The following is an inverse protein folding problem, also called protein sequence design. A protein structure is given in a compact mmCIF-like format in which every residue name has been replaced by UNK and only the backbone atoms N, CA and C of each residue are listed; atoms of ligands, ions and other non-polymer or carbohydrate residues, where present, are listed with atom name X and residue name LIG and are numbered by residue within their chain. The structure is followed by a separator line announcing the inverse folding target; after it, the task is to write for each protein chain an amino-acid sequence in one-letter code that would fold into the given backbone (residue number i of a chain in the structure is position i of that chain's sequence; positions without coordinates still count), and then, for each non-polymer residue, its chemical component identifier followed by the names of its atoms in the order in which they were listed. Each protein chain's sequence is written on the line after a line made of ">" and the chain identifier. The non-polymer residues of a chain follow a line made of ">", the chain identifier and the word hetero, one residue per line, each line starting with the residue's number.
data_IF_170985511296
#
_entry.id   IF_170985511296
#
_cell.length_a   1.000
_cell.length_b   1.000
_cell.length_c   1.000
_cell.angle_alpha   90.00
_cell.angle_beta   90.00
_cell.angle_gamma   90.00
#
_symmetry.space_group_name_H-M   'P 1'
#
loop_
_entity.id
_entity.type
_entity.pdbx_description
1 polymer ?
#
# COMPACT_ATOMS: atom_id res chain seq x y z
N UNK A 1 12.52 7.91 24.98
CA UNK A 1 11.07 8.33 23.84
C UNK A 1 11.18 9.51 23.64
N UNK A 2 11.66 10.61 24.17
CA UNK A 2 11.91 12.19 24.02
C UNK A 2 12.90 12.43 23.46
N UNK A 3 14.24 11.64 23.15
CA UNK A 3 15.32 11.52 21.97
C UNK A 3 14.92 11.73 20.43
N UNK A 4 13.69 10.34 20.69
CA UNK A 4 13.71 9.94 19.15
C UNK A 4 12.21 11.09 18.43
N UNK A 5 11.13 11.85 19.46
CA UNK A 5 10.40 12.51 18.88
C UNK A 5 11.37 13.84 18.26
N UNK A 6 12.15 14.28 19.59
CA UNK A 6 13.17 15.23 19.16
C UNK A 6 14.06 15.24 18.08
N UNK A 7 14.27 14.10 17.60
CA UNK A 7 15.06 13.82 16.23
C UNK A 7 14.04 14.03 14.99
N UNK A 8 12.86 13.23 15.33
CA UNK A 8 11.74 13.78 14.42
C UNK A 8 11.37 15.18 14.16
N UNK A 9 11.60 15.62 15.18
CA UNK A 9 11.22 17.19 15.29
C UNK A 9 12.29 17.97 14.61
N UNK A 10 13.42 17.17 15.20
CA UNK A 10 14.89 18.56 14.60
C UNK A 10 14.45 17.94 13.17
N UNK A 11 14.57 17.17 12.39
CA UNK A 11 14.57 16.70 11.16
C UNK A 11 13.67 17.86 10.13
N UNK A 12 12.18 17.56 11.18
CA UNK A 12 10.78 18.32 10.73
C UNK A 12 11.73 20.10 10.42
N UNK A 13 12.38 20.19 11.58
CA UNK A 13 13.17 21.45 11.50
C UNK A 13 14.24 22.28 10.84
N UNK A 14 14.97 21.00 10.72
CA UNK A 14 16.18 21.24 10.07
C UNK A 14 15.91 21.54 8.41
N UNK A 15 14.50 21.42 7.92
CA UNK A 15 13.52 21.67 6.49
C UNK A 15 13.90 23.24 6.30
N UNK A 16 13.30 23.68 7.66
CA UNK A 16 13.29 25.21 7.44
C UNK A 16 14.87 26.31 7.73
N UNK A 17 15.67 25.40 7.02
CA UNK A 17 16.82 26.32 6.91
C UNK A 17 16.43 27.09 5.39
N UNK A 18 16.55 28.37 5.57
CA UNK A 18 15.98 29.18 4.23
C UNK A 18 16.83 28.69 3.10
N UNK A 19 16.49 28.44 2.08
CA UNK A 19 17.35 27.92 1.18
C UNK A 19 18.57 29.20 0.83
N UNK A 20 19.59 29.09 0.32
CA UNK A 20 20.16 30.23 -0.15
C UNK A 20 19.97 30.92 -1.50
N UNK A 21 18.95 30.64 -2.10
CA UNK A 21 18.32 31.61 -2.96
C UNK A 21 17.45 32.32 -2.93
N UNK A 22 17.27 33.04 -3.63
CA UNK A 22 16.50 34.57 -3.50
C UNK A 22 15.20 34.42 -5.01
N UNK A 23 15.01 33.27 -5.22
CA UNK A 23 13.83 32.41 -6.14
C UNK A 23 12.86 31.57 -5.88
N UNK A 24 11.72 31.44 -6.50
CA UNK A 24 10.75 30.61 -6.40
C UNK A 24 10.55 30.08 -8.17
N UNK A 25 10.25 29.07 -7.65
CA UNK A 25 9.27 28.67 -9.02
C UNK A 25 7.80 28.60 -8.57
N UNK A 26 6.99 28.37 -9.31
CA UNK A 26 5.76 28.86 -9.71
C UNK A 26 5.35 26.99 -8.89
N UNK A 27 6.19 26.01 -9.55
CA UNK A 27 5.52 24.84 -9.08
C UNK A 27 6.82 23.53 -8.86
N UNK A 28 6.83 22.66 -8.06
CA UNK A 28 7.87 21.92 -7.91
C UNK A 28 7.95 20.83 -9.03
N UNK A 29 6.58 20.34 -9.50
CA UNK A 29 6.57 19.31 -10.35
C UNK A 29 5.41 19.86 -11.41
N UNK A 30 5.53 19.66 -12.99
CA UNK A 30 4.58 20.21 -14.26
C UNK A 30 4.64 18.69 -14.93
N UNK A 31 2.81 18.64 -14.95
CA UNK A 31 2.84 17.31 -15.94
C UNK A 31 2.22 18.46 -16.79
N UNK A 32 2.63 17.19 -18.01
CA UNK A 32 2.46 17.97 -19.46
C UNK A 32 2.18 16.98 -20.48
N UNK A 33 0.77 17.01 -20.72
CA UNK A 33 0.56 15.66 -22.26
C UNK A 33 1.11 15.78 -22.88
N UNK A 34 2.20 14.96 -23.87
CA UNK A 34 2.55 14.46 -25.05
C UNK A 34 2.30 15.51 -26.10
N UNK A 35 2.81 16.11 -26.82
CA UNK A 35 2.17 16.36 -27.88
C UNK A 35 1.54 17.73 -27.74
N UNK A 36 1.67 18.25 -26.59
CA UNK A 36 1.28 19.47 -25.81
C UNK A 36 2.61 20.39 -25.11
N UNK A 37 2.46 21.76 -24.62
CA UNK A 37 3.27 22.74 -24.64
C UNK A 37 2.46 23.49 -22.94
N UNK A 38 3.30 22.79 -21.79
CA UNK A 38 3.66 23.03 -20.74
C UNK A 38 4.25 24.63 -20.46
N UNK A 39 4.04 25.36 -19.40
CA UNK A 39 4.89 26.14 -18.61
C UNK A 39 5.09 25.94 -17.42
N UNK A 40 6.08 26.63 -16.26
CA UNK A 40 6.28 27.07 -15.10
C UNK A 40 6.90 28.35 -14.64
N UNK A 41 6.52 29.12 -14.24
CA UNK A 41 7.22 30.28 -13.76
C UNK A 41 8.27 30.34 -12.82
N UNK A 42 9.05 31.20 -12.77
CA UNK A 42 10.46 31.54 -11.79
C UNK A 42 9.95 32.87 -11.12
N UNK A 43 10.12 33.21 -9.76
CA UNK A 43 9.83 35.01 -9.45
C UNK A 43 10.83 34.53 -8.66
N UNK A 44 11.61 35.79 -9.10
CA UNK A 44 12.54 36.61 -7.96
C UNK A 44 11.46 37.07 -6.46
N UNK A 45 12.25 36.57 -5.04
CA UNK A 45 12.13 37.06 -4.23
C UNK A 45 12.27 38.78 -3.86
N UNK A 46 13.45 39.30 -4.44
CA UNK A 46 13.62 40.21 -4.31
C UNK A 46 13.41 41.18 -5.47
N UNK A 47 13.83 42.69 -5.12
CA UNK A 47 13.64 43.15 -6.73
C UNK A 47 14.79 43.38 -7.42
N UNK A 48 15.11 42.75 -8.34
CA UNK A 48 16.81 42.97 -8.79
C UNK A 48 17.01 44.28 -9.40
N UNK A 49 18.37 44.59 -8.73
CA UNK A 49 19.11 46.30 -9.34
C UNK A 49 19.37 45.91 -10.81
N UNK A 50 20.35 44.81 -11.24
CA UNK A 50 20.21 44.59 -12.55
C UNK A 50 19.37 43.08 -13.10
N UNK A 51 19.43 43.17 -14.74
CA UNK A 51 18.95 41.87 -15.51
C UNK A 51 19.75 40.55 -15.28
N UNK A 52 18.93 39.83 -14.50
CA UNK A 52 19.77 38.47 -13.97
C UNK A 52 19.65 37.39 -14.72
N UNK A 53 20.31 36.55 -15.33
CA UNK A 53 20.26 35.48 -16.18
C UNK A 53 19.97 34.43 -15.57
N UNK A 54 19.30 33.47 -16.05
CA UNK A 54 19.36 31.84 -15.63
C UNK A 54 19.45 31.24 -16.54
N UNK A 55 20.87 30.48 -16.28
CA UNK A 55 20.74 28.89 -17.41
C UNK A 55 19.78 28.24 -16.91
N UNK A 56 19.46 27.25 -17.44
CA UNK A 56 18.72 26.14 -17.43
C UNK A 56 19.04 24.64 -18.34
N UNK A 57 18.94 23.38 -17.45
CA UNK A 57 19.59 22.36 -17.72
C UNK A 57 18.47 21.80 -17.71
N UNK A 58 17.97 21.00 -18.46
CA UNK A 58 17.64 19.53 -18.69
C UNK A 58 18.48 18.03 -18.56
N UNK A 59 18.00 17.62 -17.48
CA UNK A 59 18.93 16.22 -17.53
C UNK A 59 18.70 15.25 -18.70
N UNK A 60 17.44 15.45 -19.29
CA UNK A 60 16.60 14.71 -19.97
C UNK A 60 16.22 14.93 -21.32
N UNK A 61 16.78 16.05 -22.21
CA UNK A 61 16.54 16.47 -23.68
C UNK A 61 15.95 15.35 -24.48
N UNK A 62 15.54 14.61 -24.50
CA UNK A 62 14.98 13.55 -24.99
C UNK A 62 13.18 13.56 -24.71
N UNK A 63 13.42 14.15 -23.54
CA UNK A 63 11.76 14.06 -22.67
C UNK A 63 11.08 15.17 -22.87
N UNK A 64 11.72 15.96 -22.76
CA UNK A 64 11.64 17.92 -23.50
C UNK A 64 12.29 19.01 -23.40
N UNK A 65 11.69 19.48 -24.27
CA UNK A 65 12.17 20.50 -24.60
C UNK A 65 12.30 22.41 -24.12
N UNK A 66 13.43 22.95 -23.68
CA UNK A 66 13.21 24.18 -22.47
C UNK A 66 13.76 25.18 -23.46
N UNK A 67 13.86 26.15 -22.79
CA UNK A 67 15.04 27.72 -23.51
C UNK A 67 16.37 27.02 -22.81
N UNK A 68 17.58 27.71 -23.18
CA UNK A 68 18.52 27.46 -22.32
C UNK A 68 18.79 28.27 -21.43
N UNK A 69 18.56 29.54 -21.57
CA UNK A 69 18.45 30.80 -20.77
C UNK A 69 17.05 31.33 -20.72
N UNK A 70 17.10 31.92 -19.45
CA UNK A 70 15.37 33.32 -19.53
C UNK A 70 16.15 33.92 -18.41
N UNK A 71 15.55 35.82 -18.82
CA UNK A 71 16.16 36.60 -17.90
C UNK A 71 15.12 37.57 -17.18
N UNK A 72 15.67 37.50 -16.38
CA UNK A 72 15.15 38.57 -15.07
C UNK A 72 14.46 39.82 -14.87
N UNK A 73 14.40 40.37 -15.64
CA UNK A 73 14.11 41.82 -15.37
C UNK A 73 14.74 42.50 -14.41
N UNK A 74 15.16 43.66 -14.04
CA UNK A 74 15.31 44.86 -13.10
C UNK A 74 14.21 45.32 -12.64
N UNK A 75 14.31 45.89 -11.85
CA UNK A 75 13.26 46.51 -11.12
C UNK A 75 11.65 45.62 -11.31
N UNK A 76 11.68 44.40 -11.03
CA UNK A 76 10.42 43.50 -11.66
C UNK A 76 10.56 42.42 -10.71
N UNK A 77 9.33 42.66 -9.66
CA UNK A 77 9.17 41.03 -9.24
C UNK A 77 7.95 40.17 -10.06
N UNK A 78 8.04 40.18 -11.37
CA UNK A 78 7.02 39.86 -11.92
C UNK A 78 7.10 38.38 -12.32
N UNK A 79 6.30 37.29 -12.68
CA UNK A 79 7.14 36.23 -12.62
C UNK A 79 7.36 36.06 -14.28
N UNK A 80 8.65 35.11 -14.54
CA UNK A 80 8.86 34.98 -15.69
C UNK A 80 8.62 33.54 -16.18
N UNK A 81 7.55 33.37 -17.15
CA UNK A 81 7.07 31.86 -17.81
C UNK A 81 8.20 31.04 -18.23
N UNK A 82 8.81 30.07 -18.56
CA UNK A 82 9.48 29.39 -18.99
C UNK A 82 8.32 28.40 -19.66
N UNK A 83 8.72 28.42 -21.34
CA UNK A 83 7.99 26.91 -21.80
C UNK A 83 8.77 26.06 -22.12
N UNK A 84 7.73 24.81 -21.51
CA UNK A 84 8.26 23.18 -21.84
C UNK A 84 7.52 22.64 -23.30
N UNK A 85 8.08 22.12 -23.94
CA UNK A 85 7.62 21.70 -25.00
C UNK A 85 8.05 20.24 -24.79
N UNK A 86 6.87 19.11 -24.47
CA UNK A 86 6.85 18.07 -24.51
C UNK A 86 7.39 16.73 -26.19
N UNK A 87 8.59 16.00 -25.59
CA UNK A 87 8.92 14.93 -26.54
C UNK A 87 8.33 14.16 -26.78
N UNK A 88 9.11 13.17 -25.39
CA UNK A 88 8.54 12.18 -25.37
C UNK A 88 8.24 11.59 -23.75
N UNK A 89 7.06 10.38 -23.80
CA UNK A 89 6.82 10.10 -22.32
C UNK A 89 7.99 10.03 -21.21
N UNK A 90 7.32 10.48 -20.47
CA UNK A 90 8.85 10.46 -19.25
C UNK A 90 9.01 11.40 -18.12
N UNK A 91 9.97 11.31 -17.56
CA UNK A 91 10.39 12.21 -16.35
C UNK A 91 11.77 12.73 -16.16
N UNK A 92 11.88 14.45 -16.39
CA UNK A 92 13.04 14.71 -16.63
C UNK A 92 12.71 16.40 -15.46
N UNK A 93 14.19 16.13 -14.90
CA UNK A 93 14.44 17.17 -13.76
C UNK A 93 14.97 18.81 -14.67
N UNK A 94 14.85 19.75 -14.43
CA UNK A 94 15.13 20.96 -14.90
C UNK A 94 15.88 21.93 -13.61
N UNK A 95 17.31 21.90 -14.29
CA UNK A 95 17.63 22.52 -12.58
C UNK A 95 18.29 23.67 -13.40
N UNK A 96 18.69 24.74 -12.46
CA UNK A 96 18.66 26.21 -12.83
C UNK A 96 20.19 26.36 -12.14
N UNK A 97 20.74 27.46 -12.84
CA UNK A 97 22.40 28.33 -12.62
C UNK A 97 22.21 29.64 -13.10
N UNK A 98 22.54 30.45 -12.32
CA UNK A 98 22.89 32.33 -12.62
C UNK A 98 24.19 32.73 -12.28
N UNK A 99 24.57 33.26 -12.81
CA UNK A 99 26.04 34.33 -12.34
C UNK A 99 25.59 35.33 -11.75
N UNK A 100 24.74 35.70 -11.79
CA UNK A 100 23.83 36.73 -10.57
C UNK A 100 24.22 36.81 -9.16
N UNK A 101 24.67 37.42 -8.42
CA UNK A 101 25.04 37.41 -7.09
C UNK A 101 23.78 37.60 -6.12
N UNK A 102 23.04 38.10 -6.30
CA UNK A 102 21.41 38.82 -6.26
C UNK A 102 20.74 37.46 -6.03
N UNK A 103 20.44 36.72 -6.43
CA UNK A 103 19.57 35.60 -6.60
C UNK A 103 20.17 34.36 -5.97
N UNK A 104 21.44 34.41 -5.60
CA UNK A 104 22.13 33.36 -4.50
C UNK A 104 22.14 32.21 -5.56
N UNK A 105 22.88 30.97 -4.74
CA UNK A 105 23.02 29.81 -5.37
C UNK A 105 21.89 29.23 -5.60
N UNK A 106 21.56 28.68 -6.99
CA UNK A 106 19.96 28.34 -7.97
C UNK A 106 20.78 26.67 -7.65
N UNK A 107 21.92 26.05 -7.16
CA UNK A 107 21.85 24.62 -7.28
C UNK A 107 20.88 23.72 -6.36
N UNK A 108 20.27 23.91 -5.19
CA UNK A 108 18.90 23.41 -4.99
C UNK A 108 17.45 23.34 -5.95
N UNK A 109 17.94 24.60 -6.82
CA UNK A 109 16.35 24.34 -7.42
C UNK A 109 16.16 23.62 -8.47
N UNK A 110 15.20 22.82 -8.38
CA UNK A 110 14.99 21.96 -10.01
C UNK A 110 13.21 22.05 -9.62
N UNK A 111 12.87 21.71 -10.82
CA UNK A 111 11.67 21.31 -11.53
C UNK A 111 11.78 19.99 -12.13
N UNK A 112 10.31 19.52 -11.57
CA UNK A 112 10.66 17.78 -12.11
C UNK A 112 9.63 17.90 -13.15
N UNK A 113 9.32 17.50 -14.58
CA UNK A 113 9.00 17.39 -15.60
C UNK A 113 8.24 16.39 -15.97
N UNK A 114 6.80 15.81 -15.60
CA UNK A 114 6.38 14.70 -16.05
C UNK A 114 5.44 14.79 -17.37
N UNK A 115 6.15 14.12 -18.52
CA UNK A 115 5.52 13.83 -19.47
C UNK A 115 4.65 12.73 -19.62
N UNK A 116 3.39 12.81 -19.44
CA UNK A 116 2.23 11.65 -19.74
C UNK A 116 2.00 11.46 -21.26
N UNK A 117 1.49 9.91 -20.78
CA UNK A 117 0.87 9.94 -22.29
C UNK A 117 -0.92 10.52 -22.70
N UNK A 118 -1.57 10.56 -21.51
CA UNK A 118 -3.10 11.54 -21.56
C UNK A 118 -2.98 11.90 -19.96
N UNK A 119 -3.08 13.59 -20.29
CA UNK A 119 -4.31 13.70 -18.61
C UNK A 119 -5.22 13.41 -18.44
N UNK A 120 -6.36 12.95 -19.20
CA UNK A 120 -7.62 12.22 -19.04
C UNK A 120 -6.86 10.96 -18.66
N UNK A 121 -5.92 10.19 -18.95
CA UNK A 121 -5.64 8.68 -18.20
C UNK A 121 -5.22 9.00 -16.80
N UNK A 122 -4.57 10.24 -16.20
CA UNK A 122 -4.44 10.09 -15.00
C UNK A 122 -5.32 10.65 -14.24
N UNK A 123 -6.35 11.40 -14.61
CA UNK A 123 -8.10 11.33 -13.57
C UNK A 123 -8.57 9.61 -13.50
N UNK A 124 -8.42 8.86 -14.51
CA UNK A 124 -8.66 7.90 -14.79
C UNK A 124 -8.15 7.03 -13.61
N UNK A 125 -6.95 7.02 -13.43
CA UNK A 125 -6.14 6.29 -12.60
C UNK A 125 -6.54 7.12 -11.06
N UNK A 126 -6.72 7.78 -10.62
CA UNK A 126 -7.40 8.68 -9.82
C UNK A 126 -9.00 7.84 -9.29
N UNK A 127 -9.60 7.80 -9.90
CA UNK A 127 -10.71 7.08 -10.07
C UNK A 127 -10.41 6.07 -9.66
N UNK A 128 -10.16 5.21 -10.87
CA UNK A 128 -9.75 3.42 -10.52
C UNK A 128 -9.07 3.69 -8.90
N UNK A 129 -8.85 4.60 -8.59
CA UNK A 129 -7.69 4.34 -7.28
C UNK A 129 -8.80 4.31 -6.27
N UNK A 130 -9.57 5.55 -5.88
CA UNK A 130 -10.59 5.41 -4.97
C UNK A 130 -11.98 4.14 -5.35
N UNK A 131 -12.58 3.55 -6.31
CA UNK A 131 -13.25 2.59 -6.91
C UNK A 131 -12.36 1.45 -5.96
N UNK A 132 -11.11 0.72 -6.02
CA UNK A 132 -10.90 0.08 -4.72
C UNK A 132 -10.85 0.12 -3.77
N UNK A 133 -10.43 1.55 -3.17
CA UNK A 133 -10.18 1.59 -1.91
C UNK A 133 -11.67 1.83 -1.49
N UNK A 134 -12.64 2.03 -2.05
CA UNK A 134 -14.15 1.92 -1.42
C UNK A 134 -14.24 0.61 -1.40
N UNK A 135 -14.03 -0.13 -2.12
CA UNK A 135 -14.11 -1.76 -2.58
C UNK A 135 -14.01 -2.60 -1.49
N UNK A 136 -12.75 -1.86 -0.91
CA UNK A 136 -12.01 -3.17 0.26
C UNK A 136 -12.23 -2.97 0.98
N UNK A 137 -12.28 -1.11 1.26
CA UNK A 137 -13.02 -0.58 2.83
C UNK A 137 -14.49 -1.06 3.34
N UNK A 138 -15.21 -1.37 2.10
CA UNK A 138 -16.40 -1.16 2.69
C UNK A 138 -16.18 -2.79 3.14
N UNK A 139 -16.01 -3.84 2.36
CA UNK A 139 -15.81 -5.06 3.20
C UNK A 139 -15.35 -5.50 4.66
N UNK A 140 -14.72 -4.22 5.42
CA UNK A 140 -14.43 -4.56 6.99
C UNK A 140 -15.49 -4.20 7.60
N UNK A 141 -16.53 -3.62 7.03
CA UNK A 141 -17.95 -3.24 7.81
C UNK A 141 -18.84 -3.93 8.49
N UNK A 142 -19.43 -5.30 7.66
CA UNK A 142 -20.07 -6.31 7.45
C UNK A 142 -19.53 -6.94 9.28
N UNK A 143 -18.15 -7.64 9.46
CA UNK A 143 -17.86 -8.04 11.04
C UNK A 143 -18.45 -6.91 12.48
N UNK A 144 -17.84 -5.46 11.75
CA UNK A 144 -17.77 -4.23 12.73
C UNK A 144 -19.80 -4.74 13.43
N UNK A 145 -20.30 -4.40 12.00
CA UNK A 145 -21.73 -4.37 12.51
C UNK A 145 -22.33 -5.25 13.13
N UNK A 146 -22.09 -6.98 12.89
CA UNK A 146 -22.20 -7.62 13.13
C UNK A 146 -22.08 -8.38 14.61
N UNK A 147 -20.83 -7.72 15.00
CA UNK A 147 -20.32 -7.82 16.60
C UNK A 147 -21.25 -6.68 17.55
N UNK A 148 -21.27 -5.84 16.81
CA UNK A 148 -22.46 -5.01 17.56
C UNK A 148 -24.13 -5.38 17.75
N UNK A 149 -24.34 -5.66 16.65
CA UNK A 149 -25.89 -6.49 16.61
C UNK A 149 -25.98 -7.86 17.56
N UNK A 150 -24.88 -8.42 17.84
CA UNK A 150 -24.92 -10.04 18.67
C UNK A 150 -24.18 -9.85 19.55
N UNK A 151 -23.51 -8.20 19.75
CA UNK A 151 -23.03 -8.32 21.37
C UNK A 151 -22.15 -9.32 21.99
N UNK A 152 -21.62 -10.21 20.51
CA UNK A 152 -20.84 -11.33 21.11
C UNK A 152 -19.44 -11.55 19.60
N UNK A 153 -18.53 -11.70 19.92
CA UNK A 153 -17.51 -11.96 18.91
C UNK A 153 -17.32 -13.64 18.92
N UNK A 154 -18.20 -14.78 19.40
CA UNK A 154 -17.84 -15.65 19.09
C UNK A 154 -18.27 -16.14 17.70
N UNK A 155 -17.45 -16.66 17.27
CA UNK A 155 -17.08 -16.84 15.70
C UNK A 155 -16.16 -16.38 14.76
N UNK A 156 -15.52 -15.16 15.46
CA UNK A 156 -14.31 -14.49 15.07
C UNK A 156 -12.70 -15.19 14.90
N UNK A 157 -12.77 -15.27 14.16
CA UNK A 157 -11.00 -15.98 14.92
C UNK A 157 -9.99 -14.86 14.98
N UNK A 158 -9.68 -15.00 16.03
CA UNK A 158 -8.78 -14.11 16.63
C UNK A 158 -7.43 -14.11 15.96
N UNK A 159 -7.08 -15.03 15.45
CA UNK A 159 -5.52 -15.25 14.54
C UNK A 159 -5.61 -14.42 13.25
N UNK A 160 -6.44 -14.50 12.67
CA UNK A 160 -6.64 -14.01 11.78
C UNK A 160 -6.67 -12.25 12.18
N UNK A 161 -7.72 -11.75 13.05
CA UNK A 161 -7.67 -10.28 13.28
C UNK A 161 -6.17 -9.93 13.86
N UNK A 162 -5.35 -10.82 14.43
CA UNK A 162 -4.29 -10.17 14.87
C UNK A 162 -3.00 -10.65 13.96
N UNK A 163 -3.17 -11.32 12.56
CA UNK A 163 -2.45 -11.20 11.64
C UNK A 163 -2.92 -9.87 11.11
N UNK A 164 -4.29 -9.77 10.44
CA UNK A 164 -4.64 -8.17 9.27
C UNK A 164 -4.26 -7.24 10.36
N UNK A 165 -4.26 -6.88 11.32
CA UNK A 165 -3.42 -5.39 12.21
C UNK A 165 -2.10 -5.39 11.83
N UNK A 166 -1.89 -6.62 12.20
CA UNK A 166 -0.43 -6.74 11.79
C UNK A 166 0.20 -6.34 10.14
N UNK A 167 -0.81 -7.01 9.21
CA UNK A 167 -0.53 -7.04 8.02
C UNK A 167 -0.65 -5.34 7.49
N UNK A 168 -1.90 -4.41 8.43
CA UNK A 168 -2.25 -3.65 7.77
C UNK A 168 -1.19 -2.33 8.63
N UNK A 169 -0.96 -2.07 9.69
CA UNK A 169 0.33 -1.36 10.53
C UNK A 169 1.59 -1.76 9.23
N UNK A 170 2.09 -3.03 9.05
CA UNK A 170 3.00 -2.73 8.15
C UNK A 170 2.88 -2.07 6.79
N UNK A 171 1.96 -2.55 6.36
CA UNK A 171 1.45 -2.07 4.54
C UNK A 171 1.11 -0.18 5.01
N UNK A 172 1.06 0.38 6.19
CA UNK A 172 0.42 1.11 6.27
C UNK A 172 2.17 2.23 6.69
N UNK A 173 2.92 1.51 7.60
CA UNK A 173 4.56 1.75 7.36
C UNK A 173 5.03 2.42 6.39
N UNK A 174 5.03 1.61 5.12
CA UNK A 174 5.76 1.76 3.96
C UNK A 174 4.63 2.65 3.43
N UNK A 175 3.59 2.39 2.95
CA UNK A 175 2.44 3.29 2.58
C UNK A 175 2.85 4.82 2.95
N UNK A 176 2.90 5.06 4.21
CA UNK A 176 3.05 6.36 4.73
C UNK A 176 4.64 7.11 4.50
N UNK A 177 5.49 6.36 4.66
CA UNK A 177 7.44 6.49 4.44
C UNK A 177 7.28 6.72 3.13
N UNK A 178 6.48 5.96 2.10
CA UNK A 178 6.73 6.21 0.61
C UNK A 178 6.17 7.59 0.40
N UNK A 179 4.89 7.73 0.87
CA UNK A 179 4.09 8.80 0.23
C UNK A 179 4.77 10.28 1.08
N UNK A 180 4.77 10.25 2.09
CA UNK A 180 5.03 11.72 2.68
C UNK A 180 6.51 11.46 3.88
N UNK A 181 7.52 10.97 3.10
CA UNK A 181 8.54 10.98 4.07
C UNK A 181 9.69 11.38 3.11
N UNK A 182 10.00 12.79 2.91
CA UNK A 182 10.64 13.35 1.67
C UNK A 182 12.36 11.88 1.57
N UNK A 183 13.25 11.85 2.72
CA UNK A 183 14.41 11.15 2.51
C UNK A 183 13.92 9.55 2.25
N UNK A 184 12.50 9.47 2.04
CA UNK A 184 12.59 7.88 1.26
C UNK A 184 12.29 8.06 0.06
N UNK A 185 11.69 8.99 -0.40
CA UNK A 185 10.74 9.42 -1.86
C UNK A 185 12.44 9.64 -2.63
N UNK A 186 13.48 10.56 -1.45
CA UNK A 186 14.37 10.75 -2.62
C UNK A 186 15.74 9.68 -2.93
N UNK A 187 15.89 8.73 -1.52
CA UNK A 187 16.13 7.60 -1.97
C UNK A 187 15.48 6.51 -2.83
N UNK A 188 14.16 6.37 -3.11
CA UNK A 188 12.95 5.59 -4.17
C UNK A 188 13.96 6.32 -5.53
N UNK A 189 13.63 7.41 -5.88
CA UNK A 189 14.03 8.01 -6.72
C UNK A 189 15.56 7.90 -7.39
N UNK A 190 16.24 7.89 -6.65
CA UNK A 190 17.85 8.00 -6.46
C UNK A 190 18.16 6.28 -7.28
N UNK A 191 17.49 5.06 -6.77
CA UNK A 191 17.27 3.60 -7.10
C UNK A 191 16.43 3.84 -8.11
N UNK A 192 15.46 3.90 -8.27
CA UNK A 192 14.56 4.56 -9.85
C UNK A 192 14.44 6.11 -10.59
N UNK A 193 15.33 6.61 -11.19
CA UNK A 193 15.80 7.89 -11.54
C UNK A 193 14.52 7.76 -12.81
N UNK A 194 14.03 7.06 -13.37
CA UNK A 194 12.67 7.19 -14.35
C UNK A 194 11.34 6.93 -13.58
N UNK A 195 11.75 6.56 -12.37
CA UNK A 195 10.13 5.75 -11.71
C UNK A 195 9.35 6.62 -11.29
N UNK A 196 8.24 6.30 -11.22
CA UNK A 196 7.26 7.37 -10.73
C UNK A 196 6.63 6.83 -9.27
N UNK A 197 6.55 7.06 -8.62
CA UNK A 197 6.32 6.86 -7.09
C UNK A 197 4.71 5.85 -6.93
N UNK A 198 5.69 4.28 -7.12
CA UNK A 198 3.96 3.66 -7.32
C UNK A 198 2.68 3.93 -6.12
N UNK A 199 3.18 4.55 -4.67
CA UNK A 199 2.04 4.76 -3.86
C UNK A 199 1.26 6.15 -4.29
N UNK A 200 0.22 5.87 -3.96
CA UNK A 200 -0.46 6.82 -4.00
C UNK A 200 -1.65 7.32 -3.15
N UNK A 201 -2.49 8.60 -3.05
CA UNK A 201 -3.17 9.14 -1.80
C UNK A 201 -3.71 7.66 -0.95
N UNK A 202 -4.63 7.19 -2.11
CA UNK A 202 -5.87 6.32 -1.68
C UNK A 202 -5.13 5.04 -1.11
N UNK A 203 -4.08 4.95 -1.67
CA UNK A 203 -3.34 3.72 -1.33
C UNK A 203 -2.92 3.77 0.39
N UNK A 204 -2.43 5.39 0.98
CA UNK A 204 -2.40 5.79 2.35
C UNK A 204 -3.69 5.68 3.09
N UNK A 205 -4.78 6.15 2.74
CA UNK A 205 -5.82 6.10 3.29
C UNK A 205 -6.36 4.75 3.40
N UNK A 206 -6.45 4.01 2.98
CA UNK A 206 -7.04 2.38 2.58
C UNK A 206 -5.80 1.55 3.73
N UNK A 207 -4.58 1.36 3.70
CA UNK A 207 -4.21 0.90 5.08
C UNK A 207 -4.25 1.65 6.39
N UNK A 208 -4.71 2.67 6.47
CA UNK A 208 -4.86 3.90 7.72
C UNK A 208 -6.65 3.27 8.14
N UNK A 209 -7.32 3.71 7.29
CA UNK A 209 -8.88 3.22 7.26
C UNK A 209 -8.92 1.92 7.96
N UNK A 210 -8.20 0.87 7.33
CA UNK A 210 -8.13 -0.89 7.84
C UNK A 210 -7.44 -0.86 9.12
N UNK A 211 -6.24 -0.35 9.68
CA UNK A 211 -5.53 -0.23 10.67
C UNK A 211 -6.48 -0.04 11.52
N UNK A 212 -7.59 1.09 11.24
CA UNK A 212 -8.62 1.96 12.15
C UNK A 212 -9.69 1.08 12.85
N UNK A 213 -9.99 0.18 11.82
CA UNK A 213 -11.42 -0.56 11.71
C UNK A 213 -11.16 -1.75 12.50
N UNK A 214 -10.04 -2.41 12.10
CA UNK A 214 -9.45 -3.40 12.33
C UNK A 214 -9.05 -3.33 14.21
N UNK A 215 -8.55 -2.14 14.61
CA UNK A 215 -8.80 -1.61 16.06
C UNK A 215 -10.04 -1.55 16.32
N UNK A 216 -10.81 -1.19 15.98
CA UNK A 216 -12.34 -1.22 16.63
C UNK A 216 -12.65 -2.75 16.80
N UNK A 217 -12.47 -3.71 16.05
CA UNK A 217 -12.60 -4.98 15.80
C UNK A 217 -12.26 -5.26 17.17
N UNK A 218 -11.15 -5.42 17.07
CA UNK A 218 -9.87 -5.69 18.17
C UNK A 218 -10.88 -5.11 19.45
N UNK A 219 -11.08 -3.96 19.62
CA UNK A 219 -11.60 -3.37 20.76
C UNK A 219 -13.01 -4.62 21.16
N UNK A 220 -13.56 -3.99 19.85
CA UNK A 220 -15.17 -4.85 20.20
C UNK A 220 -14.77 -6.41 21.25
N UNK A 221 -13.21 -7.03 20.59
CA UNK A 221 -13.13 -8.22 21.20
C UNK A 221 -12.80 -8.14 22.88
N UNK A 222 -12.27 -7.20 23.36
CA UNK A 222 -12.35 -6.57 24.57
C UNK A 222 -13.76 -6.68 25.63
N UNK A 223 -14.71 -5.84 24.67
CA UNK A 223 -15.77 -5.49 25.25
C UNK A 223 -17.34 -6.56 25.11
N UNK A 224 -16.99 -7.61 24.47
CA UNK A 224 -18.53 -8.53 24.09
C UNK A 224 -17.59 -9.84 24.43
N UNK A 225 -18.43 -10.66 24.48
CA UNK A 225 -18.46 -11.86 24.48
C UNK A 225 -17.88 -12.85 23.70
N UNK A 226 -16.81 -13.21 24.29
CA UNK A 226 -15.76 -14.03 23.23
C UNK A 226 -15.14 -15.48 23.34
N UNK A 227 -16.18 -16.20 24.41
CA UNK A 227 -16.20 -17.53 25.11
C UNK A 227 -14.46 -17.61 25.38
N UNK A 228 -13.99 -18.74 24.97
CA UNK A 228 -12.42 -19.16 25.44
C UNK A 228 -11.71 -18.70 24.37
N UNK A 229 -11.95 -18.19 23.18
CA UNK A 229 -11.32 -17.84 22.21
C UNK A 229 -10.07 -17.25 21.98
N UNK A 230 -8.85 -17.71 21.75
CA UNK A 230 -7.43 -16.75 22.20
C UNK A 230 -7.02 -17.22 20.80
N UNK A 231 -6.05 -15.87 20.62
CA UNK A 231 -5.03 -16.05 19.29
C UNK A 231 -3.73 -17.61 20.00
N UNK A 232 -3.95 -18.61 18.34
CA UNK A 232 -3.46 -19.74 19.00
C UNK A 232 -1.29 -19.41 19.17
N UNK A 233 -1.01 -20.44 20.07
CA UNK A 233 0.66 -20.18 20.29
C UNK A 233 1.19 -20.06 18.48
N UNK A 234 0.48 -20.74 17.36
CA UNK A 234 1.27 -20.72 16.71
C UNK A 234 1.04 -19.75 15.37
N UNK A 235 0.49 -18.62 15.87
CA UNK A 235 0.31 -17.63 15.12
C UNK A 235 0.95 -16.45 16.42
N UNK A 236 1.28 -16.56 17.48
CA UNK A 236 1.70 -15.39 18.44
C UNK A 236 3.33 -15.74 18.02
N UNK A 237 3.93 -17.27 17.93
CA UNK A 237 4.94 -17.08 17.26
C UNK A 237 5.47 -16.75 16.19
N UNK A 238 4.71 -16.53 15.29
CA UNK A 238 4.78 -16.33 13.70
C UNK A 238 4.53 -14.20 14.17
N UNK A 239 4.00 -14.11 14.40
CA UNK A 239 3.71 -12.87 14.82
C UNK A 239 4.65 -11.98 15.90
N UNK A 240 5.70 -12.61 16.79
CA UNK A 240 6.87 -12.70 17.68
C UNK A 240 7.72 -12.54 16.64
N UNK A 241 8.27 -13.56 15.65
CA UNK A 241 8.86 -13.58 14.69
C UNK A 241 9.06 -12.20 13.68
N UNK A 242 7.77 -12.36 13.21
CA UNK A 242 7.86 -10.91 12.36
C UNK A 242 8.20 -9.66 13.23
N UNK A 243 7.50 -9.18 13.68
CA UNK A 243 8.07 -8.01 14.96
C UNK A 243 9.29 -8.22 15.29
N UNK A 244 10.09 -8.98 15.45
CA UNK A 244 11.51 -9.22 15.91
C UNK A 244 12.48 -9.28 14.99
N UNK A 245 11.77 -9.22 13.92
CA UNK A 245 12.78 -9.43 12.37
C UNK A 245 12.37 -7.55 12.25
N UNK A 246 11.28 -7.09 13.02
CA UNK A 246 11.35 -5.68 11.93
C UNK A 246 11.90 -4.80 13.24
N UNK A 247 12.20 -5.13 14.48
CA UNK A 247 12.50 -4.53 15.51
C UNK A 247 14.44 -4.49 15.14
N UNK A 248 14.88 -5.95 14.95
CA UNK A 248 16.09 -6.25 14.70
C UNK A 248 16.84 -5.00 13.28
N UNK A 249 16.08 -5.19 12.37
CA UNK A 249 16.48 -4.51 11.20
C UNK A 249 16.10 -3.03 11.29
N UNK A 250 15.05 -2.49 12.39
CA UNK A 250 15.17 -1.07 12.99
C UNK A 250 16.67 -0.79 13.46
N UNK A 251 16.98 -1.44 14.17
CA UNK A 251 17.94 -1.03 14.88
C UNK A 251 19.55 -1.31 14.29
N UNK A 252 19.50 -2.18 13.19
CA UNK A 252 20.35 -2.64 12.16
C UNK A 252 20.32 -0.90 11.48
N UNK A 253 19.27 -0.35 11.16
CA UNK A 253 19.40 0.47 10.43
C UNK A 253 19.49 1.83 10.67
N UNK A 254 18.97 2.17 12.13
CA UNK A 254 19.26 2.85 12.92
C UNK A 254 20.85 3.13 13.45
N UNK A 255 21.38 2.17 13.95
CA UNK A 255 23.02 1.88 14.09
C UNK A 255 23.58 2.27 13.23
N UNK A 256 23.95 1.98 11.76
CA UNK A 256 24.17 1.81 10.92
C UNK A 256 24.02 3.35 10.16
N UNK A 257 23.21 3.87 10.57
CA UNK A 257 22.72 5.57 10.24
C UNK A 257 22.05 5.27 8.60
N UNK A 258 21.74 3.80 8.27
CA UNK A 258 21.20 3.37 6.97
C UNK A 258 22.07 2.71 6.06
N UNK A 259 23.88 3.02 6.91
CA UNK A 259 24.43 2.29 5.35
C UNK A 259 24.45 0.89 5.49
N UNK A 260 24.11 0.15 6.25
CA UNK A 260 24.05 -1.34 6.12
C UNK A 260 22.55 -1.80 5.44
N UNK A 261 21.71 -1.06 6.06
CA UNK A 261 20.28 -1.21 5.63
C UNK A 261 19.47 -0.16 5.64
N UNK A 262 19.42 0.68 4.32
CA UNK A 262 18.72 1.50 3.73
C UNK A 262 17.39 1.94 4.78
N UNK A 263 16.70 3.34 4.91
CA UNK A 263 15.54 3.65 5.54
C UNK A 263 14.83 3.17 4.28
N UNK A 264 14.99 3.34 3.12
CA UNK A 264 14.43 2.84 2.13
C UNK A 264 14.10 0.99 2.39
N UNK A 265 15.23 0.18 2.24
CA UNK A 265 15.07 -1.47 2.45
C UNK A 265 14.33 -1.56 3.75
N UNK A 266 14.10 -0.95 4.65
CA UNK A 266 14.18 -1.17 5.58
C UNK A 266 12.54 -1.09 5.66
N UNK A 267 11.62 -0.07 5.23
CA UNK A 267 10.44 0.24 5.22
C UNK A 267 9.84 -1.02 3.78
N UNK A 268 10.87 -1.55 2.64
CA UNK A 268 10.40 -2.47 2.07
C UNK A 268 9.83 -3.97 3.06
N UNK A 269 10.84 -4.20 3.99
CA UNK A 269 10.55 -5.46 4.69
C UNK A 269 9.01 -4.95 5.28
N UNK A 270 8.91 -4.14 5.74
CA UNK A 270 7.30 -3.78 5.95
C UNK A 270 6.39 -4.54 5.07
N UNK A 271 6.66 -4.11 3.89
CA UNK A 271 5.70 -4.44 2.34
C UNK A 271 6.14 -6.08 2.64
N UNK A 272 7.17 -6.52 2.36
CA UNK A 272 7.37 -7.91 2.63
C UNK A 272 6.21 -8.26 3.72
N UNK A 273 6.29 -8.01 4.58
CA UNK A 273 5.85 -8.68 5.99
C UNK A 273 4.17 -8.83 5.73
N UNK A 274 3.54 -7.68 4.87
CA UNK A 274 2.40 -7.69 4.39
C UNK A 274 1.95 -8.42 3.83
N UNK A 275 2.57 -8.51 2.36
CA UNK A 275 2.50 -9.57 1.81
C UNK A 275 2.79 -10.95 2.33
N UNK A 276 3.53 -11.56 3.13
CA UNK A 276 3.40 -12.94 3.85
C UNK A 276 2.20 -12.81 4.77
N UNK A 277 1.76 -12.17 5.54
CA UNK A 277 0.51 -12.31 5.99
C UNK A 277 -0.38 -12.78 5.70
N UNK A 278 -0.71 -12.08 4.23
CA UNK A 278 -1.70 -12.37 2.93
C UNK A 278 -1.67 -13.64 2.73
N UNK A 279 -0.56 -14.81 2.53
CA UNK A 279 -0.57 -15.80 2.11
C UNK A 279 -0.91 -16.72 3.11
N UNK A 280 -0.60 -16.18 4.56
CA UNK A 280 -0.86 -17.10 5.52
C UNK A 280 -2.26 -16.70 5.86
N UNK A 281 -2.85 -16.16 5.81
CA UNK A 281 -4.65 -16.02 5.57
C UNK A 281 -5.23 -16.95 4.75
N UNK A 282 -4.78 -17.07 3.61
CA UNK A 282 -5.86 -17.27 2.13
C UNK A 282 -5.68 -18.83 2.40
N UNK A 283 -4.41 -19.39 2.26
CA UNK A 283 -4.02 -20.76 2.38
C UNK A 283 -4.86 -21.76 3.42
N UNK A 284 -4.95 -21.49 4.64
CA UNK A 284 -5.89 -21.98 5.39
C UNK A 284 -7.53 -22.39 5.28
N UNK A 285 -8.15 -20.91 4.63
CA UNK A 285 -9.33 -21.24 4.35
C UNK A 285 -9.53 -21.76 2.94
N UNK A 286 -8.87 -21.95 2.16
CA UNK A 286 -9.24 -22.82 0.81
C UNK A 286 -9.21 -24.47 1.29
N UNK A 287 -8.05 -24.83 1.83
CA UNK A 287 -7.62 -25.71 2.82
C UNK A 287 -9.03 -26.29 3.88
N UNK A 288 -9.40 -25.35 4.35
CA UNK A 288 -10.65 -25.78 5.64
C UNK A 288 -12.20 -25.72 4.60
N UNK A 289 -12.22 -25.08 3.75
CA UNK A 289 -13.54 -24.98 2.39
C UNK A 289 -13.42 -26.66 1.91
N UNK A 290 -11.96 -26.98 1.67
CA UNK A 290 -12.31 -28.36 0.64
C UNK A 290 -12.23 -29.52 1.58
N UNK A 291 -11.89 -29.04 2.96
CA UNK A 291 -11.82 -30.53 4.50
C UNK A 291 -13.84 -30.31 4.47
N UNK A 292 -14.27 -29.57 4.36
CA UNK A 292 -15.58 -29.20 4.76
C UNK A 292 -16.74 -29.94 4.02
N UNK A 293 -16.25 -29.53 2.71
CA UNK A 293 -16.97 -29.47 1.30
C UNK A 293 -18.44 -28.58 1.69
N UNK A 294 -17.65 -27.49 1.86
CA UNK A 294 -19.05 -26.41 2.41
C UNK A 294 -18.35 -25.08 2.32
N UNK A 295 -19.04 -23.94 1.76
CA UNK A 295 -18.55 -23.05 2.27
C UNK A 295 -19.64 -22.23 3.20
N UNK A 296 -20.28 -22.71 3.93
CA UNK A 296 -21.36 -21.89 4.87
C UNK A 296 -20.60 -21.68 6.09
N UNK A 297 -20.71 -20.22 6.32
CA UNK A 297 -20.11 -19.14 7.36
C UNK A 297 -19.23 -18.38 7.08
N UNK A 298 -18.86 -17.67 5.73
CA UNK A 298 -18.51 -16.85 5.10
C UNK A 298 -19.63 -15.72 4.24
N UNK A 299 -19.64 -14.84 4.25
CA UNK A 299 -20.20 -13.92 3.14
C UNK A 299 -19.31 -13.87 1.78
N UNK A 300 -19.86 -14.47 0.78
CA UNK A 300 -19.39 -14.63 -0.40
C UNK A 300 -19.02 -13.08 -0.98
N UNK A 301 -20.08 -12.26 -0.82
CA UNK A 301 -19.87 -10.51 -0.95
C UNK A 301 -18.82 -9.98 -1.05
N UNK A 302 -18.15 -10.55 0.29
CA UNK A 302 -16.67 -10.02 0.86
C UNK A 302 -15.58 -10.40 -0.19
N UNK A 303 -15.71 -11.49 -0.85
CA UNK A 303 -15.45 -12.16 -1.92
C UNK A 303 -15.22 -11.62 -3.12
N UNK A 304 -16.16 -11.20 -3.17
CA UNK A 304 -16.70 -10.14 -4.45
C UNK A 304 -16.05 -8.59 -4.32
N UNK A 305 -15.84 -8.27 -3.20
CA UNK A 305 -15.66 -6.98 -2.97
C UNK A 305 -14.05 -7.42 -3.05
N UNK A 306 -13.26 -7.70 -2.51
CA UNK A 306 -12.11 -8.46 -2.46
C UNK A 306 -10.86 -8.58 -3.85
N UNK A 307 -12.35 -9.15 -4.24
CA UNK A 307 -11.88 -8.97 -6.06
C UNK A 307 -11.81 -8.44 -6.71
N UNK A 308 -12.72 -7.66 -6.68
CA UNK A 308 -13.32 -6.11 -7.05
C UNK A 308 -12.20 -5.27 -6.92
N UNK A 309 -11.60 -5.43 -5.49
CA UNK A 309 -10.80 -4.45 -5.19
C UNK A 309 -9.10 -4.47 -5.55
N UNK A 310 -9.05 -5.88 -5.91
CA UNK A 310 -7.45 -6.73 -6.34
C UNK A 310 -7.65 -6.20 -7.45
N UNK A 311 -8.66 -6.29 -8.70
CA UNK A 311 -8.75 -5.97 -10.27
C UNK A 311 -9.16 -4.21 -10.25
N UNK A 312 -9.44 -3.59 -9.39
CA UNK A 312 -9.20 -2.26 -10.08
C UNK A 312 -7.52 -1.95 -9.42
N UNK A 313 -7.00 -2.23 -8.14
CA UNK A 313 -5.65 -2.16 -7.31
C UNK A 313 -4.51 -2.17 -8.51
N UNK A 314 -4.91 -3.30 -9.31
CA UNK A 314 -3.90 -3.94 -10.33
C UNK A 314 -3.88 -3.10 -11.78
N UNK A 315 -5.62 -2.63 -11.97
CA UNK A 315 -5.49 -1.86 -13.23
C UNK A 315 -5.00 -0.67 -12.73
N UNK A 316 -5.22 0.14 -11.36
CA UNK A 316 -4.89 1.52 -11.05
C UNK A 316 -3.01 1.23 -11.43
N UNK A 317 -2.35 0.07 -11.40
CA UNK A 317 -0.97 -0.18 -11.25
C UNK A 317 -0.73 0.06 -12.66
N UNK A 318 -1.31 -0.59 -13.59
CA UNK A 318 -1.11 -0.58 -15.19
C UNK A 318 -1.27 0.44 -15.84
N UNK A 319 -2.21 1.44 -15.50
CA UNK A 319 -2.81 2.33 -16.00
C UNK A 319 -1.51 3.54 -15.76
N UNK A 320 -1.01 3.62 -14.72
CA UNK A 320 -0.01 4.54 -14.26
C UNK A 320 1.66 3.92 -15.12
N UNK A 321 1.77 2.74 -15.09
CA UNK A 321 2.54 2.42 -15.82
C UNK A 321 2.80 2.73 -17.51
N UNK A 322 1.46 2.64 -17.71
CA UNK A 322 1.13 2.49 -19.20
C UNK A 322 1.61 4.58 -19.55
N UNK A 323 0.71 4.77 -18.74
CA UNK A 323 0.69 6.64 -18.79
C UNK A 323 1.95 7.34 -18.84
N UNK A 324 3.01 6.58 -17.79
CA UNK A 324 4.50 7.24 -17.85
C UNK A 324 5.62 6.39 -18.41
N UNK A 325 4.92 5.64 -19.50
CA UNK A 325 5.85 4.20 -20.14
C UNK A 325 7.16 3.85 -18.77
N UNK A 326 6.77 3.40 -17.90
CA UNK A 326 7.54 3.25 -16.72
C UNK A 326 6.61 1.50 -16.11
N UNK A 327 7.03 0.53 -16.88
CA UNK A 327 6.87 -0.56 -16.49
C UNK A 327 6.91 -1.24 -15.28
N UNK A 328 8.53 -0.65 -14.66
CA UNK A 328 9.27 -1.45 -13.60
C UNK A 328 8.80 -0.67 -12.27
N UNK A 329 7.76 -0.07 -12.49
CA UNK A 329 7.37 1.19 -11.62
C UNK A 329 5.74 -0.50 -11.05
N UNK A 330 5.49 -0.77 -11.62
CA UNK A 330 4.49 -1.72 -11.03
C UNK A 330 5.14 -2.95 -9.69
N UNK A 331 6.07 -2.76 -9.95
CA UNK A 331 6.70 -3.69 -9.07
C UNK A 331 7.36 -2.89 -7.75
N UNK A 332 7.28 -1.52 -8.04
CA UNK A 332 7.87 -0.44 -7.08
C UNK A 332 6.91 -0.47 -5.98
N UNK A 333 5.71 -1.14 -6.10
CA UNK A 333 4.85 -1.63 -4.91
C UNK A 333 4.72 -2.98 -4.44
N UNK A 334 5.18 -3.79 -4.05
CA UNK A 334 5.19 -5.33 -4.33
C UNK A 334 4.24 -5.66 -3.31
N UNK A 335 3.45 -5.19 -2.76
CA UNK A 335 2.50 -5.09 -1.74
C UNK A 335 1.20 -5.09 -2.11
N UNK A 336 0.86 -3.56 -3.03
CA UNK A 336 -0.12 -3.72 -3.46
C UNK A 336 -0.30 -4.86 -4.97
N UNK A 337 0.82 -4.76 -5.96
CA UNK A 337 0.59 -6.04 -6.88
C UNK A 337 0.76 -7.35 -6.21
N UNK A 338 1.57 -8.13 -5.61
CA UNK A 338 0.95 -9.06 -4.93
C UNK A 338 -0.59 -9.35 -3.86
N UNK A 339 -0.91 -8.27 -3.70
CA UNK A 339 -1.98 -7.94 -2.96
C UNK A 339 -3.55 -8.10 -4.18
N UNK A 340 -2.99 -7.18 -5.22
CA UNK A 340 -3.91 -7.71 -6.17
C UNK A 340 -4.03 -9.04 -6.82
N UNK A 341 -2.96 -9.51 -7.17
CA UNK A 341 -2.92 -11.11 -7.90
C UNK A 341 -3.10 -11.99 -6.60
N UNK A 342 -2.34 -11.93 -5.40
CA UNK A 342 -3.05 -12.96 -4.64
C UNK A 342 -4.25 -13.06 -4.14
N UNK A 343 -5.01 -11.65 -3.90
CA UNK A 343 -6.50 -11.92 -3.86
C UNK A 343 -7.38 -12.53 -5.04
N UNK A 344 -7.23 -11.94 -6.36
CA UNK A 344 -7.93 -12.45 -7.15
C UNK A 344 -7.54 -13.72 -7.45
N UNK A 345 -6.65 -14.24 -7.28
CA UNK A 345 -6.49 -16.33 -7.50
C UNK A 345 -6.91 -16.69 -6.19
N UNK A 346 -7.46 -16.23 -4.91
CA UNK A 346 -7.88 -16.94 -4.22
C UNK A 346 -9.18 -17.06 -4.28
N UNK A 347 -10.11 -15.92 -4.53
CA UNK A 347 -10.68 -15.55 -4.80
C UNK A 347 -12.13 -15.89 -5.76
N UNK A 348 -10.99 -16.66 -7.14
CA UNK A 348 -11.15 -17.38 -8.15
C UNK A 348 -11.70 -18.33 -7.50
N UNK A 349 -10.52 -19.17 -6.93
CA UNK A 349 -11.11 -20.17 -6.18
C UNK A 349 -12.25 -20.49 -5.23
N UNK A 350 -12.34 -19.62 -4.27
CA UNK A 350 -13.27 -19.38 -3.07
C UNK A 350 -14.98 -19.40 -4.02
N UNK A 351 -14.70 -18.71 -4.86
CA UNK A 351 -15.51 -18.58 -6.18
C UNK A 351 -15.99 -19.50 -6.59
N UNK A 352 -15.03 -20.91 -6.94
CA UNK A 352 -15.20 -21.96 -7.77
C UNK A 352 -16.11 -22.95 -6.40
N UNK A 353 -15.38 -22.61 -5.49
CA UNK A 353 -15.94 -24.20 -4.28
C UNK A 353 -17.28 -23.64 -4.43
N UNK A 354 -17.62 -22.21 -3.69
CA UNK A 354 -18.83 -21.65 -3.54
C UNK A 354 -19.83 -22.21 -4.57
N UNK A 355 -19.45 -21.73 -5.96
CA UNK A 355 -21.14 -21.30 -6.60
C UNK A 355 -20.95 -22.41 -7.74
N UNK A 356 -19.98 -23.61 -7.48
CA UNK A 356 -19.61 -24.60 -8.32
C UNK A 356 -19.73 -25.86 -7.46
N UNK A 357 -18.47 -26.38 -6.96
CA UNK A 357 -18.24 -27.32 -6.22
C UNK A 357 -19.20 -27.70 -4.99
N UNK A 358 -19.60 -26.52 -4.56
CA UNK A 358 -20.35 -26.87 -2.88
C UNK A 358 -21.65 -26.46 -2.77
N UNK A 359 -22.06 -26.07 -4.07
CA UNK A 359 -23.81 -25.38 -4.09
C UNK A 359 -24.86 -26.24 -3.40
N UNK A 360 -24.28 -27.16 -3.37
CA UNK A 360 -26.01 -28.02 -3.02
C UNK A 360 -25.89 -28.68 -1.71
N UNK A 361 -24.57 -28.40 -0.69
CA UNK A 361 -24.42 -29.22 0.29
C UNK A 361 -25.07 -28.70 1.44
N UNK A 362 -26.12 -28.71 1.80
CA UNK A 362 -27.06 -28.93 2.84
C UNK A 362 -26.49 -28.95 4.33
N UNK A 363 -26.74 -27.84 5.50
CA UNK A 363 -25.91 -27.84 6.58
C UNK A 363 -25.97 -29.21 7.27
N UNK A 364 -24.76 -29.67 6.83
CA UNK A 364 -24.26 -30.84 7.85
C UNK A 364 -24.24 -31.08 9.94
N UNK A 365 -25.05 -31.24 10.37
CA UNK A 365 -25.28 -30.83 11.61
C UNK A 365 -24.08 -31.26 12.21
N UNK A 366 -23.26 -31.48 12.89
CA UNK A 366 -22.07 -31.65 13.67
C UNK A 366 -22.73 -31.83 15.02
N UNK A 367 -24.16 -33.11 14.89
CA UNK A 367 -24.79 -33.70 15.79
C UNK A 367 -24.53 -35.37 15.53
N UNK A 368 -23.29 -35.47 15.38
CA UNK A 368 -23.25 -37.02 15.43
C UNK A 368 -21.85 -37.18 16.11
N UNK A 369 -21.47 -37.06 17.93
CA UNK A 369 -21.30 -37.60 18.90
C UNK A 369 -22.13 -38.01 19.65
N UNK A 370 -21.81 -39.91 19.51
CA UNK A 370 -22.57 -40.63 20.69
C UNK A 370 -23.24 -41.38 19.80
N UNK A 371 -22.73 -42.22 18.74
CA UNK A 371 -23.39 -43.75 18.51
C UNK A 371 -22.99 -44.73 20.01
N UNK A 372 -23.88 -45.24 20.55
CA UNK A 372 -24.07 -46.02 21.60
C UNK A 372 -23.77 -47.18 21.07
N UNK A 373 -22.76 -47.50 22.15
CA UNK A 373 -21.93 -49.43 21.39
C UNK A 373 -23.09 -50.84 21.16
N UNK A 374 -23.52 -50.68 20.28
CA UNK A 374 -24.52 -52.29 19.74
C UNK A 374 -23.19 -53.22 19.52
N UNK A 375 -23.31 -54.08 20.71
CA UNK A 375 -22.31 -55.23 20.83
C UNK A 375 -22.92 -56.13 19.70
N UNK A 376 -22.31 -56.58 18.94
CA UNK A 376 -22.90 -57.81 17.72
C UNK A 376 -21.77 -58.65 18.52
N UNK A 377 -22.38 -59.61 19.35
CA UNK A 377 -21.35 -60.97 19.35
C UNK A 377 -22.76 -61.92 18.43
N UNK A 378 -22.49 -62.04 17.57
CA UNK A 378 -23.27 -63.28 16.78
C UNK A 378 -22.19 -63.90 15.86
N UNK A 379 -21.19 -64.85 16.95
CA UNK A 379 -21.13 -66.21 15.88
C UNK A 379 -21.25 -67.60 16.18
N UNK A 380 -21.67 -68.16 14.96
CA UNK A 380 -22.28 -69.19 14.28
C UNK A 380 -22.06 -70.58 15.00
N UNK A 381 -23.70 -71.17 15.58
CA UNK A 381 -23.86 -72.53 15.65
C UNK A 381 -22.70 -73.61 16.26
N UNK A 382 -23.29 -74.56 17.07
CA UNK A 382 -24.04 -75.72 17.32
C UNK A 382 -24.71 -76.26 18.18
N UNK A 383 -25.60 -77.44 18.43
CA UNK A 383 -25.49 -78.58 18.91
C UNK A 383 -26.01 -78.49 20.46
N UNK A 384 -27.72 -79.25 20.21
CA UNK A 384 -27.51 -79.82 21.66
C UNK A 384 -28.24 -78.94 22.78
N UNK A 385 -28.87 -79.99 24.04
CA UNK A 385 -29.62 -80.69 24.53
C UNK A 385 -30.18 -80.43 25.80
N UNK A 386 -31.54 -80.71 25.91
CA UNK A 386 -32.07 -81.23 26.89
C UNK A 386 -32.69 -80.28 28.18
N UNK A 387 -33.72 -80.52 28.59
CA UNK A 387 -34.47 -80.32 29.60
C UNK A 387 -34.69 -79.44 31.03
N UNK A 388 -35.55 -79.12 31.44
CA UNK A 388 -35.90 -79.58 33.08
C UNK A 388 -35.68 -78.38 33.90
N UNK A 389 -36.41 -77.41 34.74
CA UNK A 389 -37.83 -78.28 35.15
C UNK A 389 -38.37 -76.97 35.77
#
# INVERSE_FOLDING_TARGET
>A
MEKIFTLIITIALAGSLGNGYNVTTGTEKLIVEIGKNGSFTITPKVDLQETAQIELFNDKYEIASIPSEVDIPSNSSSPVSITVSSLSVGVCHISMNTTSSELGDLSGLFVEVNVVQSSALSIVVIVVGWIYFLAWSVSFYPQVILNIKRKSVIGLNFDFLAYNITGFVAYGVFNVGMYWIEPIKDAYKAKNPYGVNPVLLNDVIFTLHAVLITAITIFQCFIYERGRQRVSIISRVILAGMWLFALITLIITAASSGSVITWLEFIYYFSYIKLGVTLIKYIPQVYMNYRRKSTEGWSIGNVLLDSTGGSFSLLQMFLISYNNNDWASIFGDPTKFGLGVFSIAFDIIFIIQHYVLYRDQAPSDSSGENKPLMKNEEYTSSGSIINAQ
#
